data_IF_230837634374
#
_entry.id   IF_230837634374
#
_cell.length_a   1.000
_cell.length_b   1.000
_cell.length_c   1.000
_cell.angle_alpha   90.00
_cell.angle_beta   90.00
_cell.angle_gamma   90.00
#
_symmetry.space_group_name_H-M   'P 1'
#
loop_
_entity.id
_entity.type
_entity.pdbx_description
1 polymer ?
#
# COMPACT_ATOMS: atom_id res chain seq x y z
N UNK A 1 -86.70 -5.03 -13.89
CA UNK A 1 -86.95 -5.51 -14.95
C UNK A 1 -86.04 -5.19 -15.79
N UNK A 2 -85.83 -6.99 -17.00
CA UNK A 2 -86.42 -7.67 -17.69
C UNK A 2 -85.11 -8.00 -17.93
N UNK A 3 -84.85 -9.42 -16.73
CA UNK A 3 -84.14 -10.76 -17.48
C UNK A 3 -84.51 -11.24 -18.99
N UNK A 4 -83.46 -11.61 -19.84
CA UNK A 4 -83.90 -12.76 -20.80
C UNK A 4 -83.35 -12.62 -21.98
N UNK A 5 -82.35 -13.76 -22.60
CA UNK A 5 -81.62 -15.24 -22.39
C UNK A 5 -81.11 -15.98 -23.93
N UNK A 6 -80.27 -16.43 -24.27
CA UNK A 6 -79.99 -17.45 -25.07
C UNK A 6 -79.02 -17.53 -25.28
N UNK A 7 -78.40 -18.48 -24.75
CA UNK A 7 -78.85 -20.05 -24.87
C UNK A 7 -77.92 -21.08 -26.05
N UNK A 8 -76.74 -21.55 -26.07
CA UNK A 8 -75.69 -23.11 -26.54
C UNK A 8 -76.44 -23.77 -27.26
N UNK A 9 -75.58 -24.35 -28.16
CA UNK A 9 -74.95 -25.92 -28.30
C UNK A 9 -73.98 -26.07 -27.79
N UNK A 10 -73.72 -27.64 -27.69
CA UNK A 10 -72.53 -28.14 -27.71
C UNK A 10 -72.53 -29.05 -28.30
N UNK A 11 -71.79 -30.44 -28.20
CA UNK A 11 -71.36 -31.65 -28.53
C UNK A 11 -70.61 -31.47 -29.86
N UNK A 12 -70.12 -32.91 -30.24
CA UNK A 12 -69.45 -33.83 -30.03
C UNK A 12 -68.20 -34.13 -30.36
N UNK A 13 -67.39 -34.70 -29.91
CA UNK A 13 -66.11 -35.88 -30.11
C UNK A 13 -65.47 -36.74 -29.21
N UNK A 14 -66.28 -37.57 -28.53
CA UNK A 14 -65.33 -38.30 -27.74
C UNK A 14 -65.64 -39.64 -28.28
N UNK A 15 -65.19 -40.17 -28.73
CA UNK A 15 -65.42 -41.90 -29.25
C UNK A 15 -63.70 -42.76 -29.44
N UNK A 16 -63.45 -43.11 -28.43
CA UNK A 16 -63.50 -44.58 -28.82
C UNK A 16 -61.94 -45.41 -28.80
N UNK A 17 -61.69 -45.87 -27.58
CA UNK A 17 -61.19 -47.38 -27.89
C UNK A 17 -60.66 -48.15 -28.81
N UNK A 18 -59.04 -48.54 -27.94
CA UNK A 18 -58.95 -49.74 -28.52
C UNK A 18 -57.75 -50.68 -29.44
N UNK A 19 -56.71 -50.59 -29.42
CA UNK A 19 -56.23 -51.99 -29.50
C UNK A 19 -54.65 -51.48 -30.60
N UNK A 20 -53.44 -51.99 -29.80
CA UNK A 20 -52.34 -52.57 -30.14
C UNK A 20 -51.52 -52.31 -31.12
N UNK A 21 -50.15 -52.42 -30.85
CA UNK A 21 -49.28 -53.39 -30.49
C UNK A 21 -47.98 -52.73 -29.65
N UNK A 22 -47.35 -53.73 -29.43
CA UNK A 22 -46.34 -54.17 -28.05
C UNK A 22 -44.97 -53.40 -29.17
N UNK A 23 -43.88 -52.49 -28.13
CA UNK A 23 -42.86 -53.64 -27.93
C UNK A 23 -42.26 -52.47 -26.49
N UNK A 24 -42.64 -53.82 -25.14
CA UNK A 24 -41.68 -53.34 -24.08
C UNK A 24 -40.18 -54.08 -24.61
N UNK A 25 -39.48 -52.86 -24.12
CA UNK A 25 -37.94 -52.80 -23.53
C UNK A 25 -38.12 -52.25 -22.35
N UNK A 26 -37.89 -53.03 -21.44
CA UNK A 26 -37.12 -52.60 -20.49
C UNK A 26 -36.15 -52.21 -20.54
N UNK A 27 -35.29 -50.94 -19.84
CA UNK A 27 -33.96 -50.69 -19.66
C UNK A 27 -34.31 -49.79 -17.81
N UNK A 28 -34.37 -50.88 -17.30
CA UNK A 28 -34.38 -50.54 -15.89
C UNK A 28 -32.96 -49.74 -15.29
N UNK A 29 -33.13 -48.77 -14.32
CA UNK A 29 -32.17 -47.54 -13.90
C UNK A 29 -30.55 -48.24 -12.98
N UNK A 30 -29.80 -47.60 -13.08
CA UNK A 30 -28.72 -47.57 -12.12
C UNK A 30 -27.67 -46.98 -11.94
N UNK A 31 -28.19 -45.41 -12.57
CA UNK A 31 -26.94 -44.59 -12.70
C UNK A 31 -27.02 -43.31 -12.05
N UNK A 32 -28.10 -42.76 -11.51
CA UNK A 32 -28.74 -41.30 -11.17
C UNK A 32 -27.93 -40.91 -9.28
N UNK A 33 -27.32 -41.82 -8.39
CA UNK A 33 -27.35 -41.36 -7.50
C UNK A 33 -25.91 -41.17 -7.46
N UNK A 34 -24.67 -41.78 -8.71
CA UNK A 34 -23.65 -41.13 -8.46
C UNK A 34 -22.95 -39.37 -8.83
N UNK A 35 -24.46 -39.02 -9.53
CA UNK A 35 -24.04 -37.46 -10.12
C UNK A 35 -24.05 -36.44 -9.45
N UNK A 36 -24.79 -36.83 -7.90
CA UNK A 36 -25.44 -36.04 -6.91
C UNK A 36 -23.84 -35.78 -5.85
N UNK A 37 -23.14 -37.11 -5.78
CA UNK A 37 -22.17 -36.96 -4.41
C UNK A 37 -21.14 -36.57 -5.59
N UNK A 38 -20.60 -36.49 -6.66
CA UNK A 38 -19.47 -35.90 -7.82
C UNK A 38 -19.50 -34.54 -7.70
N UNK A 39 -20.86 -33.49 -7.33
CA UNK A 39 -21.01 -32.32 -7.08
C UNK A 39 -20.58 -31.56 -5.86
N UNK A 40 -20.68 -32.58 -4.88
CA UNK A 40 -20.87 -32.14 -3.73
C UNK A 40 -19.10 -32.07 -2.97
N UNK A 41 -18.19 -33.17 -3.76
CA UNK A 41 -16.58 -33.03 -3.33
C UNK A 41 -15.63 -31.87 -4.13
N UNK A 42 -16.58 -31.49 -5.18
CA UNK A 42 -15.71 -30.48 -5.56
C UNK A 42 -15.93 -29.27 -5.01
N UNK A 43 -16.44 -28.54 -4.23
CA UNK A 43 -17.04 -27.02 -3.47
C UNK A 43 -15.73 -26.89 -2.41
N UNK A 44 -14.35 -27.77 -2.15
CA UNK A 44 -13.71 -27.33 -0.86
C UNK A 44 -12.39 -26.98 -0.92
N UNK A 45 -12.36 -26.58 -2.66
CA UNK A 45 -10.67 -26.62 -2.72
C UNK A 45 -10.34 -24.84 -3.36
N UNK A 46 -11.34 -24.50 -2.70
CA UNK A 46 -11.27 -22.90 -3.08
C UNK A 46 -10.62 -22.06 -1.37
N UNK A 47 -9.27 -22.12 -1.06
CA UNK A 47 -8.46 -21.66 -0.41
C UNK A 47 -9.14 -20.33 -0.51
N UNK A 48 -9.25 -19.03 0.51
CA UNK A 48 -9.25 -17.65 -0.44
C UNK A 48 -7.41 -17.40 0.11
N UNK A 49 -7.12 -17.15 -1.16
CA UNK A 49 -6.11 -16.36 -1.64
C UNK A 49 -5.76 -15.79 -0.69
N UNK A 50 -4.95 -15.87 0.74
CA UNK A 50 -4.22 -14.85 1.58
C UNK A 50 -3.94 -14.06 1.03
N UNK A 51 -4.42 -12.80 0.98
CA UNK A 51 -3.80 -11.40 0.65
C UNK A 51 -2.70 -11.08 1.30
N UNK A 52 -1.74 -11.54 0.82
CA UNK A 52 -0.01 -11.79 0.93
C UNK A 52 0.26 -10.05 1.03
N UNK A 53 0.17 -9.38 1.88
CA UNK A 53 0.59 -7.70 2.15
C UNK A 53 2.11 -7.90 1.20
N UNK A 54 2.44 -8.27 -0.39
CA UNK A 54 3.22 -7.84 -1.06
C UNK A 54 3.97 -6.60 -0.04
N UNK A 55 4.58 -6.60 0.68
CA UNK A 55 5.78 -5.81 1.05
C UNK A 55 6.78 -5.60 -0.37
N UNK A 56 6.71 -3.56 -0.27
CA UNK A 56 7.43 -3.62 -1.70
C UNK A 56 8.99 -2.93 -0.46
N UNK A 57 9.69 -3.84 -0.83
CA UNK A 57 10.95 -3.74 -0.24
C UNK A 57 11.97 -3.20 -1.77
N UNK A 58 11.84 -2.28 -1.97
CA UNK A 58 12.43 -1.03 -2.88
C UNK A 58 14.48 -1.71 -2.93
N UNK A 59 14.72 -1.78 -3.88
CA UNK A 59 16.60 -2.04 -4.00
C UNK A 59 16.76 -0.77 -3.43
N UNK A 60 17.34 -0.60 -2.36
CA UNK A 60 18.15 0.93 -2.00
C UNK A 60 19.56 0.78 -2.71
N UNK A 61 19.39 1.62 -3.61
CA UNK A 61 20.84 2.22 -4.25
C UNK A 61 21.45 2.99 -3.58
N UNK A 62 22.77 2.76 -3.37
CA UNK A 62 23.82 3.34 -2.56
C UNK A 62 24.53 4.68 -4.12
N UNK A 63 23.95 5.88 -3.25
CA UNK A 63 24.55 6.57 -4.16
C UNK A 63 26.69 6.45 -4.62
N UNK A 64 26.90 6.28 -5.64
CA UNK A 64 27.76 6.65 -5.85
C UNK A 64 28.79 7.51 -5.79
N UNK A 65 28.45 8.30 -4.87
CA UNK A 65 29.35 9.57 -4.03
C UNK A 65 30.54 9.21 -3.37
N UNK A 66 31.34 9.78 -3.67
CA UNK A 66 32.71 10.17 -3.16
C UNK A 66 32.32 10.63 -1.64
N UNK A 67 33.25 10.16 -0.46
CA UNK A 67 33.17 10.54 0.67
C UNK A 67 33.73 12.59 0.94
N UNK A 68 34.12 12.89 0.36
CA UNK A 68 34.47 14.43 0.01
C UNK A 68 33.31 14.75 -0.62
N UNK A 69 32.85 14.80 -1.65
CA UNK A 69 31.61 14.88 -1.88
C UNK A 69 30.18 15.09 -1.21
N UNK A 70 30.32 13.70 0.34
CA UNK A 70 29.14 13.72 1.19
C UNK A 70 29.23 14.45 2.23
N UNK A 71 30.85 14.70 2.58
CA UNK A 71 31.38 15.59 3.78
C UNK A 71 30.63 17.41 3.19
N UNK A 72 30.92 17.79 1.94
CA UNK A 72 30.05 18.79 1.19
C UNK A 72 28.71 19.04 1.69
N UNK A 73 28.45 17.74 1.06
CA UNK A 73 26.95 18.09 1.06
C UNK A 73 26.10 17.86 2.93
N UNK A 74 27.13 17.36 3.70
CA UNK A 74 26.67 17.78 4.99
C UNK A 74 26.86 19.10 5.70
N UNK A 75 27.78 19.43 5.21
CA UNK A 75 28.23 20.90 5.17
C UNK A 75 27.44 21.83 4.73
N UNK A 76 26.95 21.71 3.60
CA UNK A 76 25.14 22.60 2.98
C UNK A 76 24.38 22.10 3.98
N UNK A 77 24.38 21.39 4.47
CA UNK A 77 23.10 20.40 5.57
C UNK A 77 23.29 21.50 7.12
N UNK A 78 24.37 21.70 8.05
CA UNK A 78 24.53 22.21 8.76
C UNK A 78 23.95 23.82 8.88
N UNK A 79 24.48 24.49 7.66
CA UNK A 79 23.78 25.88 7.28
C UNK A 79 22.28 25.83 6.77
N UNK A 80 21.73 24.68 7.04
CA UNK A 80 20.45 24.77 5.99
C UNK A 80 19.44 25.25 7.80
N UNK A 81 18.20 25.68 7.57
CA UNK A 81 17.17 25.97 8.45
C UNK A 81 16.56 24.34 8.59
N UNK A 82 16.41 23.41 7.82
CA UNK A 82 16.27 22.02 7.47
C UNK A 82 17.24 21.12 7.95
N UNK A 83 17.47 20.90 9.43
CA UNK A 83 18.90 20.24 9.38
C UNK A 83 18.52 18.97 9.79
N UNK A 84 17.80 18.22 9.25
CA UNK A 84 17.53 16.46 9.48
C UNK A 84 17.44 16.07 7.82
N UNK A 85 18.15 15.13 7.69
CA UNK A 85 18.82 14.30 7.16
C UNK A 85 18.49 12.59 6.92
N UNK A 86 18.87 12.33 5.83
CA UNK A 86 19.67 10.89 5.58
C UNK A 86 21.24 10.27 5.43
N UNK A 87 21.87 10.32 6.32
CA UNK A 87 22.86 9.73 5.89
C UNK A 87 23.14 7.90 6.28
N UNK A 88 23.83 7.76 4.90
CA UNK A 88 24.48 6.42 4.22
C UNK A 88 26.05 6.13 4.61
N UNK A 89 25.71 5.26 5.60
CA UNK A 89 27.30 4.54 5.97
C UNK A 89 27.97 3.68 4.49
N UNK A 90 29.36 3.65 4.50
CA UNK A 90 29.74 2.35 3.69
C UNK A 90 29.85 1.03 4.72
N UNK A 91 30.00 0.88 6.22
CA UNK A 91 29.60 -0.04 6.50
C UNK A 91 28.87 0.54 7.75
N UNK A 92 29.44 -1.05 8.70
CA UNK A 92 28.50 -0.85 9.69
C UNK A 92 28.98 0.32 10.84
N UNK A 93 28.32 1.33 11.29
CA UNK A 93 28.64 1.91 12.75
C UNK A 93 29.26 1.42 13.77
N UNK A 94 30.22 0.85 14.61
CA UNK A 94 30.46 1.03 15.87
C UNK A 94 29.77 1.44 16.76
N UNK A 95 29.46 1.28 18.31
CA UNK A 95 29.26 2.24 19.16
C UNK A 95 30.21 2.99 19.63
N UNK A 96 30.84 3.43 19.07
CA UNK A 96 31.89 4.32 19.33
C UNK A 96 31.95 5.15 18.40
N UNK A 97 32.34 4.75 17.07
CA UNK A 97 31.84 5.77 16.14
C UNK A 97 30.65 6.64 16.08
N UNK A 98 29.55 6.08 16.81
CA UNK A 98 28.07 6.71 17.16
C UNK A 98 28.01 7.85 17.84
N UNK A 99 29.41 7.52 19.34
CA UNK A 99 29.68 8.41 19.75
C UNK A 99 30.44 9.75 18.92
N UNK A 100 31.27 9.16 18.72
CA UNK A 100 32.13 10.29 17.86
C UNK A 100 31.34 11.21 16.88
N UNK A 101 30.64 10.63 16.28
CA UNK A 101 29.60 11.64 15.75
C UNK A 101 28.69 12.11 16.52
N UNK A 102 28.00 11.83 17.48
CA UNK A 102 27.58 12.63 18.42
C UNK A 102 28.38 14.02 19.06
N UNK A 103 29.10 13.55 19.41
CA UNK A 103 30.18 14.78 19.64
C UNK A 103 30.82 15.63 19.00
N UNK A 104 31.07 15.25 17.58
CA UNK A 104 31.20 15.74 16.35
C UNK A 104 30.18 16.59 15.83
N UNK A 105 28.28 16.51 16.63
CA UNK A 105 27.34 17.30 16.74
C UNK A 105 26.86 16.84 15.51
N UNK A 106 26.37 15.34 15.01
CA UNK A 106 25.98 14.98 14.44
C UNK A 106 24.89 13.30 15.23
N UNK A 107 23.30 13.89 15.23
CA UNK A 107 22.09 13.33 15.81
C UNK A 107 21.94 12.00 15.11
N UNK A 108 22.59 10.84 15.20
CA UNK A 108 21.54 9.69 14.69
C UNK A 108 20.36 9.20 15.58
N UNK A 109 18.89 9.15 14.38
CA UNK A 109 17.89 8.22 15.29
C UNK A 109 17.61 7.32 14.23
N UNK A 110 16.19 7.18 13.82
CA UNK A 110 16.35 5.50 13.29
C UNK A 110 16.79 5.03 12.49
N UNK A 111 17.02 3.82 12.08
CA UNK A 111 17.61 3.18 11.19
C UNK A 111 16.67 2.41 10.37
N UNK A 112 17.56 2.83 8.60
CA UNK A 112 16.50 2.29 7.75
C UNK A 112 17.11 1.52 6.67
N UNK A 113 17.39 0.54 7.23
CA UNK A 113 18.70 -0.31 6.19
C UNK A 113 19.85 0.16 5.73
N UNK A 114 20.51 -0.85 5.08
CA UNK A 114 21.44 -0.82 4.34
C UNK A 114 22.92 0.64 4.95
N UNK A 115 23.27 0.28 5.68
CA UNK A 115 23.61 1.01 6.93
C UNK A 115 23.63 3.32 6.51
N UNK A 116 21.59 3.11 6.44
CA UNK A 116 21.35 4.36 6.42
C UNK A 116 20.48 4.92 7.78
N UNK A 117 20.88 5.84 8.15
CA UNK A 117 20.52 6.35 9.57
C UNK A 117 19.27 7.90 9.10
N UNK A 118 18.18 8.00 9.62
CA UNK A 118 17.65 9.30 9.91
C UNK A 118 18.66 10.24 10.41
N UNK A 119 19.29 11.25 10.37
CA UNK A 119 20.05 11.97 11.22
C UNK A 119 19.53 13.44 11.31
N UNK A 120 20.04 13.86 13.15
CA UNK A 120 20.03 15.53 12.83
C UNK A 120 21.10 15.92 12.68
N UNK A 121 21.47 16.99 12.21
CA UNK A 121 22.70 17.59 12.20
C UNK A 121 22.68 19.27 12.93
N UNK A 122 23.93 19.43 14.06
CA UNK A 122 23.70 21.05 14.31
C UNK A 122 24.45 21.81 13.41
N UNK A 123 24.41 23.23 14.00
CA UNK A 123 24.96 24.17 12.93
C UNK A 123 26.31 24.45 13.27
N UNK A 124 26.92 23.61 14.13
CA UNK A 124 28.29 24.01 14.38
C UNK A 124 28.82 22.43 14.28
N UNK A 125 28.48 21.75 13.53
CA UNK A 125 28.81 20.11 12.90
C UNK A 125 30.45 20.23 13.10
N UNK A 126 31.40 19.22 13.23
CA UNK A 126 32.68 19.41 13.74
C UNK A 126 33.14 18.63 12.25
N UNK A 127 33.26 18.96 11.12
CA UNK A 127 33.35 17.97 9.79
C UNK A 127 34.65 17.45 9.85
N UNK A 128 35.62 18.13 10.30
CA UNK A 128 36.98 17.26 10.52
C UNK A 128 36.99 15.91 11.03
N UNK A 129 36.08 15.78 12.52
CA UNK A 129 35.44 15.22 13.17
C UNK A 129 34.94 14.08 12.32
N UNK A 130 34.03 14.84 11.86
CA UNK A 130 33.13 13.11 11.12
C UNK A 130 34.11 12.44 10.00
N UNK A 131 34.49 13.57 9.21
CA UNK A 131 35.59 13.16 8.33
C UNK A 131 36.80 11.47 8.77
N UNK A 132 37.02 11.80 9.76
CA UNK A 132 37.78 11.24 10.93
C UNK A 132 37.41 9.89 11.11
N UNK A 133 36.64 9.84 11.40
CA UNK A 133 35.49 8.89 12.06
C UNK A 133 34.87 7.89 11.46
N UNK A 134 34.62 8.56 9.91
CA UNK A 134 33.46 7.63 9.19
C UNK A 134 33.68 7.70 7.95
N UNK A 135 33.15 6.86 7.15
CA UNK A 135 33.36 6.58 5.48
C UNK A 135 31.44 6.61 5.53
N UNK A 136 31.03 8.00 4.87
CA UNK A 136 29.99 8.42 4.79
C UNK A 136 29.98 8.31 3.40
N UNK A 137 29.01 7.43 3.00
CA UNK A 137 28.78 6.67 1.51
C UNK A 137 27.84 8.00 0.78
N UNK A 138 26.75 8.45 1.34
CA UNK A 138 25.90 8.81 0.80
C UNK A 138 24.93 10.64 1.97
N UNK A 139 24.97 11.77 1.42
CA UNK A 139 23.67 12.88 2.00
C UNK A 139 22.56 12.94 1.81
N UNK A 140 21.87 12.63 2.19
CA UNK A 140 20.29 12.89 1.05
C UNK A 140 19.40 13.58 1.95
N UNK A 141 18.61 14.62 1.20
CA UNK A 141 17.50 15.23 2.03
C UNK A 141 16.32 14.82 2.63
N UNK A 142 15.72 14.46 3.45
CA UNK A 142 14.49 13.99 3.78
C UNK A 142 13.13 14.42 3.23
N UNK A 143 13.01 14.10 1.86
CA UNK A 143 12.03 14.41 0.77
C UNK A 143 10.87 14.44 0.82
N UNK A 144 10.14 15.55 1.09
CA UNK A 144 8.67 15.19 1.37
C UNK A 144 7.73 14.13 0.51
N UNK A 145 7.85 13.94 -0.30
CA UNK A 145 7.39 12.70 -1.15
C UNK A 145 7.39 11.26 -0.55
N UNK A 146 8.37 10.79 0.17
CA UNK A 146 8.34 9.67 1.44
C UNK A 146 7.43 10.19 2.38
N UNK A 147 6.95 11.14 2.72
CA UNK A 147 5.70 11.23 3.85
C UNK A 147 4.77 10.99 3.07
N UNK A 148 4.69 11.94 2.36
CA UNK A 148 3.24 12.72 1.76
C UNK A 148 2.60 11.77 1.00
N UNK A 149 1.46 11.18 1.49
CA UNK A 149 0.51 10.48 0.58
C UNK A 149 0.31 11.08 -0.58
N UNK A 150 0.05 10.16 -1.84
CA UNK A 150 0.01 10.79 -3.04
C UNK A 150 -0.70 11.85 -2.96
N UNK A 151 -2.20 11.32 -3.02
CA UNK A 151 -2.97 12.75 -2.92
C UNK A 151 -2.95 13.96 -2.35
N UNK A 152 -1.84 13.93 -1.07
CA UNK A 152 -1.52 15.08 -0.91
C UNK A 152 -0.29 16.01 -1.49
N UNK A 153 0.55 15.03 -2.16
CA UNK A 153 1.51 15.47 -2.46
C UNK A 153 1.66 15.76 -4.30
N UNK A 154 -0.06 15.55 -4.96
CA UNK A 154 -0.62 16.24 -5.73
C UNK A 154 -1.31 17.71 -5.71
N UNK A 155 -1.37 17.84 -4.07
CA UNK A 155 -2.30 18.92 -3.54
C UNK A 155 -3.98 18.66 -3.53
N UNK A 156 -4.10 17.51 -3.34
CA UNK A 156 -5.70 16.93 -2.79
C UNK A 156 -5.83 16.89 -1.83
N UNK A 157 -6.75 17.64 -1.53
CA UNK A 157 -7.63 17.48 -0.22
C UNK A 157 -8.67 16.58 0.03
N UNK A 158 -8.51 15.22 0.60
CA UNK A 158 -9.76 14.13 0.87
C UNK A 158 -10.68 15.33 1.57
N UNK A 159 -12.13 14.90 1.06
CA UNK A 159 -13.49 15.45 1.28
C UNK A 159 -13.90 15.33 2.94
N UNK A 160 -12.95 14.42 3.63
CA UNK A 160 -12.76 13.63 4.67
C UNK A 160 -11.66 14.31 5.66
N UNK A 161 -10.68 15.06 5.23
CA UNK A 161 -9.74 15.74 5.60
C UNK A 161 -10.25 17.27 6.14
N UNK A 162 -9.64 17.19 7.47
CA UNK A 162 -10.08 18.66 7.61
C UNK A 162 -8.93 19.63 8.08
N UNK A 163 -8.84 20.66 6.74
CA UNK A 163 -7.59 21.48 7.07
C UNK A 163 -8.05 22.73 8.04
N UNK A 164 -6.90 22.86 8.69
CA UNK A 164 -6.71 24.43 9.38
C UNK A 164 -6.87 25.60 8.43
N UNK A 165 -7.40 26.49 8.59
CA UNK A 165 -7.23 28.07 8.15
C UNK A 165 -6.03 27.99 7.45
N UNK A 166 -5.48 28.70 6.54
CA UNK A 166 -4.10 28.81 6.49
C UNK A 166 -4.42 30.06 7.18
N UNK A 167 -2.94 30.05 8.39
CA UNK A 167 -2.80 30.99 8.93
C UNK A 167 -1.92 32.20 8.23
N UNK A 168 -2.13 33.04 7.67
CA UNK A 168 -2.18 34.15 6.54
C UNK A 168 -1.93 34.81 7.50
N UNK A 169 -0.47 35.46 7.57
CA UNK A 169 0.53 35.92 8.34
C UNK A 169 -0.59 37.52 9.15
N UNK A 170 -0.80 37.65 9.94
CA UNK A 170 -1.36 38.46 10.69
C UNK A 170 0.11 39.17 11.24
N UNK A 171 0.54 40.26 10.31
CA UNK A 171 1.38 41.12 10.45
C UNK A 171 0.97 42.20 10.08
N UNK A 172 0.46 42.31 12.08
CA UNK A 172 -0.13 43.94 12.54
C UNK A 172 0.96 45.29 13.08
N UNK A 173 1.43 45.64 11.96
CA UNK A 173 2.01 46.58 12.11
C UNK A 173 1.25 47.76 13.26
N UNK A 174 1.85 47.19 14.72
CA UNK A 174 1.68 48.10 15.65
C UNK A 174 2.91 49.64 15.77
N UNK A 175 2.37 50.92 15.72
CA UNK A 175 3.51 51.79 15.27
C UNK A 175 3.86 52.23 16.72
N UNK A 176 5.02 52.46 17.42
CA UNK A 176 5.69 53.37 17.94
C UNK A 176 6.73 54.67 17.18
#
# INVERSE_FOLDING_TARGET
MTVTHTTRPANANDQGLYRSNKVVRCITPRFLPMLVVALCMTAIAARPASAQVRWRTGEVRRSGKTQAEAIAALSDRSRATARHTVLQFRESLSPLDRRQLEDAGVHLGAYLGDHAYFAGVDAAVDLDGVDATTKIADVQDVRPKWKLHQTLGRGETPAWAVVPPTQVGRHDSSGG
#
